data_IF_495743338170
#
_entry.id   IF_495743338170
#
_cell.length_a   1.000
_cell.length_b   1.000
_cell.length_c   1.000
_cell.angle_alpha   90.00
_cell.angle_beta   90.00
_cell.angle_gamma   90.00
#
_symmetry.space_group_name_H-M   'P 1'
#
loop_
_entity.id
_entity.type
_entity.pdbx_description
1 polymer ?
#
# COMPACT_ATOMS: atom_id res chain seq x y z
N UNK A 1 13.55 -3.03 12.45
CA UNK A 1 13.00 -3.58 14.08
C UNK A 1 14.12 -4.40 14.12
N UNK A 2 14.00 -4.56 16.13
CA UNK A 2 14.74 -5.27 17.04
C UNK A 2 14.38 -6.94 16.81
N UNK A 3 15.23 -7.33 17.29
CA UNK A 3 15.25 -9.06 17.42
C UNK A 3 14.07 -9.14 18.08
N UNK A 4 14.29 -8.38 19.20
CA UNK A 4 12.85 -8.99 20.33
C UNK A 4 11.86 -9.04 19.52
N UNK A 5 10.93 -8.28 18.40
CA UNK A 5 9.83 -7.69 18.25
C UNK A 5 9.55 -8.82 17.06
N UNK A 6 11.06 -9.55 16.39
CA UNK A 6 10.40 -10.48 15.47
C UNK A 6 10.39 -11.80 16.39
N UNK A 7 11.09 -12.59 17.30
CA UNK A 7 10.47 -13.29 17.43
C UNK A 7 9.44 -13.49 18.07
N UNK A 8 8.60 -12.57 18.45
CA UNK A 8 7.31 -12.43 19.46
C UNK A 8 6.39 -12.44 18.27
N UNK A 9 6.58 -11.91 16.94
CA UNK A 9 5.80 -12.11 15.68
C UNK A 9 5.62 -13.74 15.36
N UNK A 10 6.52 -14.41 15.40
CA UNK A 10 7.23 -15.83 14.89
C UNK A 10 6.52 -16.15 16.22
N UNK A 11 6.66 -16.10 17.85
CA UNK A 11 5.48 -16.93 18.75
C UNK A 11 4.52 -17.19 18.38
N UNK A 12 3.89 -15.66 18.47
CA UNK A 12 2.68 -15.78 18.30
C UNK A 12 2.05 -16.35 17.01
N UNK A 13 2.42 -16.61 16.06
CA UNK A 13 2.20 -16.90 14.69
C UNK A 13 2.17 -18.49 15.21
N UNK A 14 2.76 -19.18 15.80
CA UNK A 14 3.09 -20.12 16.03
C UNK A 14 2.04 -20.81 17.23
N UNK A 15 1.43 -19.61 17.99
CA UNK A 15 0.24 -19.75 19.29
C UNK A 15 -0.67 -19.61 18.53
N UNK A 16 -1.15 -19.11 17.05
CA UNK A 16 -2.17 -18.47 16.95
C UNK A 16 -2.53 -20.07 15.93
N UNK A 17 -1.45 -20.69 15.04
CA UNK A 17 -1.68 -22.26 14.70
C UNK A 17 -1.65 -23.06 15.48
N UNK A 18 -1.39 -23.41 16.74
CA UNK A 18 -1.89 -24.64 17.72
C UNK A 18 -3.46 -24.62 18.18
N UNK A 19 -3.91 -23.07 18.04
CA UNK A 19 -4.85 -22.90 19.00
C UNK A 19 -6.16 -23.07 17.84
N UNK A 20 -6.16 -22.62 16.72
CA UNK A 20 -6.57 -22.71 15.26
C UNK A 20 -7.28 -20.88 15.52
N UNK A 21 -6.47 -20.18 15.83
CA UNK A 21 -6.66 -18.96 15.74
C UNK A 21 -6.15 -17.79 14.20
N UNK A 22 -7.12 -17.67 13.79
CA UNK A 22 -6.71 -16.89 12.17
C UNK A 22 -6.43 -15.14 13.01
N UNK A 23 -5.46 -14.81 12.22
CA UNK A 23 -4.69 -13.65 12.66
C UNK A 23 -4.04 -13.24 11.22
N UNK A 24 -4.09 -11.96 11.17
CA UNK A 24 -3.14 -10.97 10.11
C UNK A 24 -2.57 -9.86 11.23
N UNK A 25 -1.32 -9.55 10.75
CA UNK A 25 -0.32 -8.22 11.09
C UNK A 25 0.49 -7.76 10.31
N UNK A 26 0.13 -6.15 10.47
CA UNK A 26 1.55 -6.02 9.28
C UNK A 26 2.29 -5.13 10.69
N UNK A 27 3.35 -5.15 10.87
CA UNK A 27 4.43 -4.08 11.43
C UNK A 27 5.91 -3.57 10.37
N UNK A 28 5.69 -2.41 10.81
CA UNK A 28 6.55 -1.54 9.89
C UNK A 28 7.35 -1.28 10.57
N UNK A 29 8.90 -0.28 10.14
CA UNK A 29 9.19 0.20 10.80
C UNK A 29 10.79 0.84 9.81
N UNK A 30 10.72 2.27 9.48
CA UNK A 30 11.07 2.55 8.55
C UNK A 30 10.79 1.99 7.07
N UNK A 31 9.94 1.65 6.01
CA UNK A 31 10.21 0.92 5.72
C UNK A 31 10.22 -0.75 5.33
N UNK A 32 10.57 -1.07 6.58
CA UNK A 32 10.99 -2.40 6.66
C UNK A 32 9.78 -3.26 7.38
N UNK A 33 9.51 -4.25 6.53
CA UNK A 33 7.85 -5.24 7.14
C UNK A 33 8.55 -6.15 7.58
N UNK A 34 7.61 -6.28 8.84
CA UNK A 34 6.59 -7.69 9.26
C UNK A 34 5.58 -8.46 8.75
N UNK A 35 5.38 -9.39 8.30
CA UNK A 35 3.96 -9.43 7.90
C UNK A 35 4.13 -11.44 8.50
N UNK A 36 2.72 -10.97 9.28
CA UNK A 36 2.33 -12.87 10.16
C UNK A 36 0.75 -12.58 9.81
N UNK A 37 0.72 -14.14 8.77
CA UNK A 37 -0.80 -14.23 8.34
C UNK A 37 -1.23 -16.22 9.04
N UNK A 38 -1.65 -16.56 9.21
CA UNK A 38 -2.18 -17.81 10.16
C UNK A 38 -4.13 -17.30 9.45
N UNK A 39 -4.54 -18.84 9.32
CA UNK A 39 -6.05 -18.94 9.06
C UNK A 39 -5.86 -19.43 7.81
N UNK A 40 -7.28 -19.73 7.26
CA UNK A 40 -7.70 -20.49 6.04
C UNK A 40 -7.74 -19.13 4.97
N UNK A 41 -8.14 -19.41 3.84
CA UNK A 41 -8.95 -17.55 3.27
C UNK A 41 -10.03 -17.45 3.64
N UNK A 42 -11.09 -18.09 4.34
CA UNK A 42 -12.60 -17.56 5.14
C UNK A 42 -11.78 -16.81 6.30
N UNK A 43 -11.20 -17.37 6.80
CA UNK A 43 -10.52 -16.62 8.07
C UNK A 43 -10.23 -15.86 8.18
N UNK A 44 -9.13 -15.13 7.01
CA UNK A 44 -8.58 -14.61 6.73
C UNK A 44 -9.19 -13.55 5.89
N UNK A 45 -10.05 -13.51 4.96
CA UNK A 45 -11.43 -12.54 4.74
C UNK A 45 -12.11 -11.91 5.48
N UNK A 46 -12.35 -12.64 6.69
CA UNK A 46 -13.18 -12.41 7.91
C UNK A 46 -12.21 -11.50 8.93
N UNK A 47 -10.88 -11.64 9.16
CA UNK A 47 -10.44 -10.96 9.78
C UNK A 47 -9.63 -9.03 9.17
N UNK A 48 -9.68 -9.44 7.57
CA UNK A 48 -9.62 -8.41 6.71
C UNK A 48 -11.14 -7.60 6.76
N UNK A 49 -11.85 -8.13 6.57
CA UNK A 49 -13.38 -7.19 6.58
C UNK A 49 -13.46 -6.17 8.18
N UNK A 50 -13.07 -6.99 9.20
CA UNK A 50 -13.12 -6.62 10.83
C UNK A 50 -11.74 -5.04 10.59
N UNK A 51 -10.43 -5.55 10.27
CA UNK A 51 -10.03 -4.62 10.08
C UNK A 51 -10.48 -3.45 9.38
N UNK A 52 -10.87 -3.21 8.21
CA UNK A 52 -11.31 -2.85 7.36
C UNK A 52 -12.36 -1.56 8.25
N UNK A 53 -13.69 -2.26 8.85
CA UNK A 53 -14.53 -1.96 9.28
C UNK A 53 -13.81 -0.84 10.55
N UNK A 54 -13.25 -1.81 11.59
CA UNK A 54 -12.79 -0.97 12.35
C UNK A 54 -11.63 0.56 12.07
N UNK A 55 -11.29 0.25 10.93
CA UNK A 55 -10.26 1.36 10.14
C UNK A 55 -10.89 2.32 9.56
N UNK A 56 -12.37 2.17 9.31
CA UNK A 56 -12.85 3.57 8.88
C UNK A 56 -14.01 3.68 9.67
N UNK A 57 -14.18 3.37 11.08
CA UNK A 57 -14.59 4.03 12.59
C UNK A 57 -13.65 5.00 13.05
N UNK A 58 -11.78 4.63 12.94
CA UNK A 58 -11.15 4.80 13.83
C UNK A 58 -9.99 6.52 12.73
N UNK A 59 -10.35 6.23 11.63
CA UNK A 59 -9.38 7.23 10.92
C UNK A 59 -10.27 8.09 9.94
N UNK A 60 -9.96 9.53 10.01
CA UNK A 60 -10.37 10.54 9.16
C UNK A 60 -11.08 10.27 7.83
N UNK A 61 -10.41 9.37 7.00
CA UNK A 61 -10.34 8.82 5.92
C UNK A 61 -10.52 7.58 5.87
N UNK A 62 -12.00 7.21 5.05
CA UNK A 62 -12.02 5.50 4.35
C UNK A 62 -10.60 4.71 4.03
N UNK A 63 -10.57 3.84 4.58
CA UNK A 63 -9.25 2.99 4.67
C UNK A 63 -9.06 2.37 3.64
N UNK A 64 -10.25 2.06 2.66
CA UNK A 64 -10.22 2.12 0.78
C UNK A 64 -9.44 3.17 0.29
N UNK A 65 -9.79 3.70 0.73
CA UNK A 65 -8.59 4.90 -0.12
C UNK A 65 -6.89 5.44 0.67
N UNK A 66 -6.84 5.26 1.93
CA UNK A 66 -5.45 4.87 1.89
C UNK A 66 -4.94 3.90 1.97
N UNK A 67 -5.89 2.66 1.23
CA UNK A 67 -4.99 1.67 1.22
C UNK A 67 -4.56 1.67 -0.36
N UNK A 68 -5.11 2.58 -1.91
CA UNK A 68 -5.20 2.76 -2.72
C UNK A 68 -3.63 3.83 -2.97
N UNK A 69 -3.29 4.64 -1.97
CA UNK A 69 -2.31 5.48 -1.84
C UNK A 69 -1.53 4.65 -1.24
N UNK A 70 -1.33 3.48 -0.53
CA UNK A 70 -0.04 3.03 -0.21
C UNK A 70 -0.04 2.02 -1.20
N UNK A 71 -0.91 1.34 -1.32
CA UNK A 71 -0.50 0.47 -2.77
C UNK A 71 0.06 1.17 -4.15
N UNK A 72 -0.36 2.13 -4.67
CA UNK A 72 0.38 3.03 -5.39
C UNK A 72 1.58 3.09 -5.11
N UNK A 73 1.79 3.61 -3.69
CA UNK A 73 3.34 3.89 -3.35
C UNK A 73 3.94 2.89 -3.35
N UNK A 74 3.64 1.15 -2.92
CA UNK A 74 3.98 -0.18 -2.70
C UNK A 74 4.67 -0.47 -4.39
N UNK A 75 3.96 -0.39 -5.46
CA UNK A 75 4.27 -0.69 -6.48
C UNK A 75 5.16 0.08 -7.12
N UNK A 76 5.66 1.10 -6.40
CA UNK A 76 6.40 2.01 -7.40
C UNK A 76 5.33 2.61 -7.57
N UNK A 77 5.20 3.91 -7.64
CA UNK A 77 4.26 4.32 -8.88
C UNK A 77 4.64 4.17 -10.07
N UNK A 78 4.32 3.73 -10.85
CA UNK A 78 4.34 3.48 -12.43
C UNK A 78 5.16 4.07 -12.37
N UNK A 79 6.35 4.35 -13.23
CA UNK A 79 7.41 5.36 -13.89
C UNK A 79 6.12 6.26 -15.05
N UNK A 80 5.30 6.67 -14.56
CA UNK A 80 4.68 8.11 -15.33
C UNK A 80 5.48 8.94 -15.36
N UNK A 81 6.65 8.70 -16.90
CA UNK A 81 7.24 9.49 -17.45
C UNK A 81 6.79 11.12 -16.91
N UNK A 82 7.51 11.52 -15.90
CA UNK A 82 6.87 12.92 -15.91
C UNK A 82 7.95 13.34 -16.18
N UNK A 83 7.05 14.27 -17.57
CA UNK A 83 8.02 14.83 -18.35
C UNK A 83 7.48 16.02 -18.03
N UNK A 84 8.87 17.38 -17.76
CA UNK A 84 8.93 18.16 -17.77
C UNK A 84 9.51 19.01 -18.46
N UNK A 85 7.80 19.60 -18.94
CA UNK A 85 8.27 20.80 -19.65
C UNK A 85 8.87 22.25 -19.01
N UNK A 86 10.09 22.80 -19.80
CA UNK A 86 10.32 24.01 -19.89
C UNK A 86 9.30 24.79 -20.66
N UNK A 87 8.84 25.92 -20.52
CA UNK A 87 8.18 26.93 -21.47
C UNK A 87 8.77 27.87 -21.38
N UNK A 88 9.43 28.63 -22.47
CA UNK A 88 10.33 29.60 -22.73
C UNK A 88 9.19 30.82 -23.08
N UNK A 89 8.21 30.66 -24.08
CA UNK A 89 7.46 31.90 -24.18
C UNK A 89 5.90 30.76 -25.00
N UNK A 90 5.06 32.04 -25.41
CA UNK A 90 3.40 31.16 -26.06
C UNK A 90 3.51 30.33 -27.10
N UNK A 91 4.40 30.49 -28.21
CA UNK A 91 4.83 29.48 -29.20
C UNK A 91 5.49 28.21 -28.80
N UNK A 92 6.13 27.87 -27.86
CA UNK A 92 6.73 26.79 -27.24
C UNK A 92 5.65 26.21 -26.53
N UNK A 93 4.49 26.40 -25.90
CA UNK A 93 3.46 25.97 -25.32
C UNK A 93 2.94 25.51 -26.11
N UNK A 94 2.02 25.64 -26.98
CA UNK A 94 1.33 25.42 -28.56
C UNK A 94 2.44 24.38 -28.71
N UNK A 95 3.28 24.28 -28.92
CA UNK A 95 4.05 22.99 -29.80
C UNK A 95 3.80 22.28 -28.63
N UNK A 96 4.17 22.21 -27.03
CA UNK A 96 4.22 20.93 -26.21
C UNK A 96 2.62 20.54 -25.98
N UNK A 97 1.58 21.51 -26.21
CA UNK A 97 0.49 20.81 -26.29
C UNK A 97 -0.20 20.05 -27.67
N UNK A 98 0.64 20.29 -28.75
CA UNK A 98 0.25 19.87 -30.11
C UNK A 98 0.72 18.11 -29.75
N UNK A 99 2.41 18.41 -29.16
CA UNK A 99 2.89 16.65 -28.86
C UNK A 99 2.15 15.62 -28.06
N UNK A 100 1.74 16.79 -27.14
CA UNK A 100 0.95 15.25 -25.82
C UNK A 100 -0.20 15.02 -27.01
N UNK A 101 -1.10 16.01 -27.81
CA UNK A 101 -2.31 15.68 -28.54
C UNK A 101 -1.68 14.09 -29.44
N UNK A 102 -0.79 14.29 -29.89
CA UNK A 102 -0.10 13.13 -30.68
C UNK A 102 0.17 12.02 -30.04
N UNK A 103 -0.11 12.07 -28.82
CA UNK A 103 0.42 10.90 -27.94
C UNK A 103 1.72 10.60 -27.66
N UNK A 104 3.32 11.66 -28.29
CA UNK A 104 4.13 11.63 -27.80
C UNK A 104 4.91 11.54 -26.76
N UNK A 105 4.19 10.95 -25.96
CA UNK A 105 4.66 11.30 -24.13
C UNK A 105 3.59 10.25 -23.80
N UNK A 106 3.71 9.51 -24.68
CA UNK A 106 2.52 7.57 -23.77
C UNK A 106 4.16 7.24 -23.63
#
# INVERSE_FOLDING_TARGET
MNEKIKTLVKELQQECRKEGVAAICTLQRKGHVINMLVGDATDVAFCLAVQEKELNENLPLPSKILRAVGSATLEGAPNKQNHTFVIDNEEDLADVMTRILKGEFE
#
